data_IF_426396174503
#
_entry.id   IF_426396174503
#
_cell.length_a   1.000
_cell.length_b   1.000
_cell.length_c   1.000
_cell.angle_alpha   90.00
_cell.angle_beta   90.00
_cell.angle_gamma   90.00
#
_symmetry.space_group_name_H-M   'P 1'
#
loop_
_entity.id
_entity.type
_entity.pdbx_description
1 polymer ?
#
# COMPACT_ATOMS: atom_id res chain seq x y z
N UNK A 1 -26.78 -3.78 43.98
CA UNK A 1 -26.60 -2.73 44.82
C UNK A 1 -27.73 -2.19 45.46
N UNK A 2 -28.33 -2.75 46.36
CA UNK A 2 -29.53 -1.81 46.98
C UNK A 2 -28.88 -0.79 48.05
N UNK A 3 -29.48 0.76 47.83
CA UNK A 3 -28.83 2.06 48.44
C UNK A 3 -26.86 2.43 48.14
N UNK A 4 -26.23 1.91 47.04
CA UNK A 4 -25.49 2.65 47.25
C UNK A 4 -24.02 2.36 47.96
N UNK A 5 -24.23 1.16 48.92
CA UNK A 5 -23.74 1.07 50.36
C UNK A 5 -23.05 -0.32 50.13
N UNK A 6 -21.64 -0.78 49.80
CA UNK A 6 -21.32 -2.41 49.56
C UNK A 6 -22.09 -3.57 50.90
N UNK A 7 -22.89 -4.09 50.45
CA UNK A 7 -23.42 -5.01 51.81
C UNK A 7 -22.41 -5.95 52.88
N UNK A 8 -22.92 -5.53 54.22
CA UNK A 8 -21.72 -6.36 55.21
C UNK A 8 -21.34 -7.71 54.70
N UNK A 9 -22.68 -8.53 53.46
CA UNK A 9 -22.28 -9.88 53.65
C UNK A 9 -22.59 -10.72 52.15
N UNK A 10 -21.49 -11.04 52.01
CA UNK A 10 -21.71 -11.06 50.55
C UNK A 10 -21.62 -12.75 49.82
N UNK A 11 -21.75 -13.38 51.03
CA UNK A 11 -21.46 -14.98 50.75
C UNK A 11 -22.75 -15.47 50.07
N UNK A 12 -23.80 -14.85 49.68
CA UNK A 12 -24.81 -14.75 48.83
C UNK A 12 -24.84 -14.05 47.36
N UNK A 13 -24.01 -13.19 47.14
CA UNK A 13 -23.76 -12.37 46.11
C UNK A 13 -22.79 -12.78 44.54
N UNK A 14 -23.67 -12.82 43.88
CA UNK A 14 -22.79 -13.26 42.13
C UNK A 14 -22.14 -12.09 41.93
N UNK A 15 -20.48 -11.46 41.56
CA UNK A 15 -20.47 -10.36 41.38
C UNK A 15 -20.17 -10.95 39.93
N UNK A 16 -20.22 -9.87 38.94
CA UNK A 16 -19.91 -9.90 37.75
C UNK A 16 -19.17 -8.69 37.34
N UNK A 17 -18.08 -8.44 36.44
CA UNK A 17 -17.61 -7.65 35.49
C UNK A 17 -19.17 -6.86 34.70
N UNK A 18 -19.21 -5.60 35.15
CA UNK A 18 -20.17 -4.73 34.20
C UNK A 18 -20.26 -5.21 32.21
N UNK A 19 -19.02 -5.09 31.77
CA UNK A 19 -19.18 -5.82 30.36
C UNK A 19 -19.54 -6.97 30.92
N UNK A 20 -19.09 -7.75 31.01
CA UNK A 20 -19.78 -9.27 31.51
C UNK A 20 -21.28 -9.95 31.53
N UNK A 21 -21.90 -8.62 31.85
CA UNK A 21 -23.62 -8.77 32.25
C UNK A 21 -23.94 -7.98 31.31
N UNK A 22 -23.61 -7.00 30.51
CA UNK A 22 -23.98 -6.58 29.47
C UNK A 22 -23.89 -7.78 27.89
N UNK A 23 -22.49 -8.55 27.83
CA UNK A 23 -22.95 -9.55 27.13
C UNK A 23 -23.81 -10.54 27.33
N UNK A 24 -23.51 -11.20 28.42
CA UNK A 24 -24.50 -12.00 28.74
C UNK A 24 -26.07 -11.88 28.29
N UNK A 25 -26.80 -11.06 28.73
CA UNK A 25 -27.80 -10.06 28.45
C UNK A 25 -28.32 -9.54 26.83
N UNK A 26 -27.09 -9.47 26.04
CA UNK A 26 -27.28 -9.30 24.47
C UNK A 26 -27.07 -10.57 24.23
N UNK A 27 -26.35 -11.62 24.91
CA UNK A 27 -26.18 -13.21 24.27
C UNK A 27 -27.73 -14.20 24.70
N UNK A 28 -28.49 -13.32 25.23
CA UNK A 28 -29.53 -14.01 25.52
C UNK A 28 -30.54 -13.17 24.85
N UNK A 29 -31.12 -12.31 24.37
CA UNK A 29 -31.68 -11.46 23.33
C UNK A 29 -31.19 -12.32 22.19
N UNK A 30 -30.20 -12.40 21.67
CA UNK A 30 -30.38 -13.17 20.35
C UNK A 30 -30.12 -14.90 20.83
N UNK A 31 -30.28 -15.41 21.90
CA UNK A 31 -30.30 -16.69 21.66
C UNK A 31 -32.35 -16.74 21.83
N UNK A 32 -33.20 -15.87 22.45
CA UNK A 32 -34.25 -15.60 22.21
C UNK A 32 -34.69 -15.50 20.67
N UNK A 33 -34.25 -14.75 20.08
CA UNK A 33 -34.41 -14.64 18.50
C UNK A 33 -34.45 -15.85 18.06
N UNK A 34 -32.74 -16.28 18.09
CA UNK A 34 -32.88 -17.49 17.84
C UNK A 34 -33.72 -18.61 17.86
N UNK A 35 -34.12 -19.01 19.14
CA UNK A 35 -35.15 -20.28 19.67
C UNK A 35 -36.48 -19.45 19.26
N UNK A 36 -36.74 -18.42 19.38
CA UNK A 36 -38.16 -18.26 18.24
C UNK A 36 -38.02 -18.52 16.49
N UNK A 37 -36.57 -18.19 16.22
CA UNK A 37 -36.71 -18.67 14.42
C UNK A 37 -36.79 -20.37 14.27
N UNK A 38 -36.01 -21.03 15.17
CA UNK A 38 -35.79 -22.36 15.26
C UNK A 38 -37.06 -22.96 15.01
N UNK A 39 -38.32 -22.19 15.90
CA UNK A 39 -39.28 -23.00 16.44
C UNK A 39 -40.28 -22.46 15.41
N UNK A 40 -40.26 -21.50 14.49
CA UNK A 40 -41.04 -21.24 13.34
C UNK A 40 -40.90 -22.31 12.17
N UNK A 41 -38.91 -22.46 11.89
CA UNK A 41 -38.69 -23.14 10.97
C UNK A 41 -38.94 -24.85 11.37
N UNK A 42 -39.18 -24.85 12.58
CA UNK A 42 -39.87 -26.66 12.92
C UNK A 42 -40.91 -26.56 12.98
N UNK A 43 -41.76 -25.69 12.87
CA UNK A 43 -43.35 -25.90 12.43
C UNK A 43 -43.32 -26.11 11.14
N UNK A 44 -43.08 -24.82 10.40
CA UNK A 44 -42.95 -25.01 8.64
C UNK A 44 -42.77 -26.27 8.24
N UNK A 45 -41.10 -26.93 8.41
CA UNK A 45 -40.83 -27.97 8.27
C UNK A 45 -41.91 -29.43 8.92
N UNK A 46 -42.83 -29.25 9.67
CA UNK A 46 -43.48 -30.53 10.18
C UNK A 46 -44.23 -30.41 9.20
N UNK A 47 -45.12 -29.11 8.73
CA UNK A 47 -45.97 -28.55 7.80
C UNK A 47 -46.03 -29.59 6.47
N UNK A 48 -44.85 -29.17 5.98
CA UNK A 48 -44.06 -29.80 4.75
C UNK A 48 -43.83 -31.15 4.40
N UNK A 49 -43.22 -31.49 5.75
CA UNK A 49 -44.00 -32.93 5.75
C UNK A 49 -44.95 -33.76 5.86
N UNK A 50 -45.38 -33.35 6.73
CA UNK A 50 -47.34 -33.60 6.36
C UNK A 50 -47.67 -33.50 5.43
N UNK A 51 -47.79 -31.99 4.44
CA UNK A 51 -48.48 -31.85 2.96
C UNK A 51 -47.59 -33.35 2.17
N UNK A 52 -46.35 -33.34 2.27
CA UNK A 52 -45.36 -33.50 1.36
C UNK A 52 -45.61 -35.53 1.61
N UNK A 53 -46.52 -36.16 2.72
CA UNK A 53 -46.55 -37.43 2.92
C UNK A 53 -48.10 -37.68 2.05
N UNK A 54 -48.75 -36.55 2.24
CA UNK A 54 -50.16 -36.15 1.84
C UNK A 54 -50.42 -36.76 0.28
N UNK A 55 -49.44 -35.44 -0.79
CA UNK A 55 -48.69 -35.40 -1.72
C UNK A 55 -48.65 -36.82 -2.56
N UNK A 56 -47.44 -37.61 -1.76
CA UNK A 56 -46.90 -38.64 -2.23
C UNK A 56 -48.17 -39.86 -2.44
N UNK A 57 -49.24 -39.70 -1.27
CA UNK A 57 -49.99 -40.81 -1.60
C UNK A 57 -51.18 -40.50 -2.50
N UNK A 58 -51.59 -38.95 -2.83
CA UNK A 58 -52.30 -38.64 -4.01
C UNK A 58 -51.38 -39.44 -5.28
N UNK A 59 -50.56 -38.49 -5.09
CA UNK A 59 -49.51 -39.34 -6.84
C UNK A 59 -49.53 -40.93 -7.13
N UNK A 60 -49.07 -41.31 -5.93
CA UNK A 60 -49.23 -43.28 -5.74
C UNK A 60 -50.34 -43.35 -6.56
N UNK A 61 -51.60 -42.94 -5.73
CA UNK A 61 -52.98 -43.29 -6.24
C UNK A 61 -53.37 -42.79 -8.09
N UNK A 62 -52.71 -41.85 -8.30
CA UNK A 62 -52.61 -41.54 -9.63
C UNK A 62 -51.58 -42.31 -10.83
N UNK A 63 -50.74 -42.40 -10.60
CA UNK A 63 -49.60 -43.33 -10.99
C UNK A 63 -50.66 -44.72 -10.74
N UNK A 64 -51.17 -45.45 -10.01
CA UNK A 64 -51.55 -46.68 -10.63
C UNK A 64 -53.23 -46.76 -11.27
N UNK A 65 -53.90 -45.34 -10.91
CA UNK A 65 -55.04 -45.07 -11.91
C UNK A 65 -54.71 -44.81 -13.71
N UNK A 66 -53.58 -44.51 -13.49
CA UNK A 66 -52.75 -44.45 -15.01
C UNK A 66 -52.18 -45.39 -15.51
N UNK A 67 -51.23 -46.04 -14.95
CA UNK A 67 -51.01 -47.50 -15.21
C UNK A 67 -52.09 -48.42 -15.25
N UNK A 68 -53.29 -48.26 -15.14
CA UNK A 68 -54.13 -49.35 -15.12
C UNK A 68 -55.22 -48.84 -16.39
N UNK A 69 -55.70 -47.70 -16.77
CA UNK A 69 -56.16 -47.00 -17.77
C UNK A 69 -54.74 -47.18 -18.96
N UNK A 70 -53.24 -47.32 -18.77
CA UNK A 70 -52.54 -47.67 -20.17
C UNK A 70 -53.01 -48.65 -20.41
N UNK A 71 -52.80 -50.21 -19.51
CA UNK A 71 -52.71 -51.59 -19.42
C UNK A 71 -54.17 -51.70 -20.13
N UNK A 72 -55.56 -51.05 -19.69
CA UNK A 72 -56.63 -51.29 -20.67
C UNK A 72 -57.03 -51.23 -21.74
N UNK A 73 -56.32 -49.83 -22.52
CA UNK A 73 -55.85 -49.24 -23.52
C UNK A 73 -54.73 -50.37 -24.24
N UNK A 74 -53.87 -50.80 -23.94
CA UNK A 74 -52.54 -51.67 -24.57
C UNK A 74 -53.48 -53.06 -24.70
N UNK A 75 -54.23 -53.42 -23.56
CA UNK A 75 -55.32 -54.87 -23.71
C UNK A 75 -56.34 -54.41 -25.40
N UNK A 76 -56.62 -53.49 -25.03
CA UNK A 76 -58.14 -52.95 -25.88
C UNK A 76 -57.86 -53.12 -27.31
N UNK A 77 -56.13 -52.61 -27.75
CA UNK A 77 -55.51 -52.11 -28.82
C UNK A 77 -54.80 -53.45 -29.38
N UNK A 78 -53.85 -54.06 -28.80
CA UNK A 78 -53.04 -55.04 -29.08
C UNK A 78 -52.93 -56.35 -28.22
N UNK A 79 -54.34 -56.69 -27.27
CA UNK A 79 -54.72 -57.82 -27.05
C UNK A 79 -54.18 -58.48 -26.11
N UNK A 80 -52.78 -57.67 -25.36
CA UNK A 80 -51.84 -58.04 -24.49
C UNK A 80 -51.23 -56.83 -24.23
N UNK A 81 -50.87 -56.55 -22.98
CA UNK A 81 -50.24 -55.42 -22.53
C UNK A 81 -48.52 -55.91 -23.42
N UNK A 82 -48.50 -54.28 -23.90
CA UNK A 82 -47.08 -54.70 -24.63
C UNK A 82 -46.24 -53.66 -23.87
N UNK A 83 -45.05 -53.80 -23.94
CA UNK A 83 -43.61 -52.93 -23.65
C UNK A 83 -43.16 -51.95 -24.02
N UNK A 84 -43.47 -50.82 -23.98
CA UNK A 84 -43.73 -49.79 -24.54
C UNK A 84 -41.79 -48.96 -25.20
N UNK A 85 -41.66 -49.68 -23.95
CA UNK A 85 -39.73 -48.63 -23.94
C UNK A 85 -39.24 -49.87 -24.94
N UNK A 86 -39.41 -51.20 -24.99
CA UNK A 86 -38.87 -51.83 -26.10
C UNK A 86 -39.30 -51.61 -27.47
N UNK A 87 -40.34 -51.15 -27.72
CA UNK A 87 -40.99 -50.39 -28.94
C UNK A 87 -40.66 -49.21 -29.13
N UNK A 88 -40.34 -48.36 -28.19
CA UNK A 88 -39.48 -47.12 -28.56
C UNK A 88 -37.74 -47.24 -28.94
N UNK A 89 -37.28 -48.34 -27.98
CA UNK A 89 -35.96 -48.26 -28.65
C UNK A 89 -35.85 -48.95 -29.99
N UNK A 90 -36.52 -49.52 -30.76
CA UNK A 90 -36.68 -50.37 -32.12
C UNK A 90 -36.91 -48.84 -33.11
N UNK A 91 -37.78 -48.08 -32.69
CA UNK A 91 -38.32 -46.91 -33.42
C UNK A 91 -37.59 -45.72 -33.11
N UNK A 92 -36.52 -45.60 -34.07
CA UNK A 92 -36.30 -44.27 -34.16
C UNK A 92 -36.98 -43.23 -33.86
N UNK A 93 -37.04 -42.50 -32.62
CA UNK A 93 -37.97 -41.45 -32.38
C UNK A 93 -37.13 -40.08 -33.06
N UNK A 94 -37.37 -39.48 -34.14
CA UNK A 94 -37.03 -38.52 -34.81
C UNK A 94 -36.45 -36.45 -33.90
N UNK A 95 -37.72 -36.80 -32.66
CA UNK A 95 -37.24 -35.67 -31.74
C UNK A 95 -35.83 -35.85 -30.79
N UNK A 96 -36.11 -36.80 -30.38
CA UNK A 96 -35.03 -37.64 -29.85
C UNK A 96 -33.50 -37.35 -30.06
N UNK A 97 -33.61 -37.84 -31.58
CA UNK A 97 -32.19 -37.45 -32.14
C UNK A 97 -32.23 -36.61 -32.60
N UNK A 98 -33.09 -35.14 -33.22
CA UNK A 98 -33.09 -33.86 -33.25
C UNK A 98 -32.51 -32.97 -32.11
N UNK A 99 -33.02 -33.41 -31.02
CA UNK A 99 -32.48 -33.06 -29.12
C UNK A 99 -31.12 -33.28 -29.06
N UNK A 100 -30.69 -34.66 -29.09
CA UNK A 100 -29.37 -35.54 -29.44
C UNK A 100 -28.23 -34.17 -30.26
N UNK A 101 -28.60 -34.03 -31.62
CA UNK A 101 -27.66 -33.55 -32.10
C UNK A 101 -27.75 -31.91 -32.02
N UNK A 102 -28.82 -31.25 -31.42
CA UNK A 102 -28.90 -30.27 -31.07
C UNK A 102 -27.67 -30.14 -29.66
N UNK A 103 -27.68 -30.70 -28.52
CA UNK A 103 -27.10 -31.19 -27.28
C UNK A 103 -25.85 -30.86 -28.28
N UNK A 104 -25.39 -32.01 -29.27
CA UNK A 104 -24.32 -31.75 -29.47
C UNK A 104 -23.28 -30.69 -30.04
N UNK A 105 -24.18 -30.24 -30.86
CA UNK A 105 -23.86 -28.46 -31.44
C UNK A 105 -23.74 -27.56 -30.05
N UNK A 106 -24.35 -27.09 -29.34
CA UNK A 106 -24.14 -26.70 -27.96
C UNK A 106 -22.89 -27.20 -27.10
N UNK A 107 -22.46 -28.53 -27.36
CA UNK A 107 -21.45 -28.51 -26.46
C UNK A 107 -19.92 -28.25 -26.97
N UNK A 108 -20.14 -28.47 -28.25
CA UNK A 108 -19.24 -28.13 -29.10
C UNK A 108 -18.92 -26.61 -29.27
N UNK A 109 -20.26 -25.99 -29.14
CA UNK A 109 -20.02 -24.20 -28.60
C UNK A 109 -19.39 -23.66 -27.24
N UNK A 110 -19.99 -24.03 -26.50
CA UNK A 110 -19.74 -24.32 -24.95
C UNK A 110 -18.02 -24.68 -25.16
N UNK A 111 -17.77 -25.69 -25.73
CA UNK A 111 -16.30 -26.30 -25.81
C UNK A 111 -15.28 -24.61 -26.46
N UNK A 112 -15.73 -24.65 -27.89
CA UNK A 112 -14.81 -23.32 -28.06
C UNK A 112 -14.55 -21.97 -27.49
N UNK A 113 -16.10 -21.66 -26.76
CA UNK A 113 -16.06 -20.75 -26.10
C UNK A 113 -14.78 -20.30 -24.50
N UNK A 114 -14.98 -22.53 -24.31
CA UNK A 114 -14.17 -22.26 -22.80
C UNK A 114 -12.63 -22.55 -23.52
N UNK A 115 -11.94 -22.36 -24.64
CA UNK A 115 -11.26 -22.46 -25.46
C UNK A 115 -10.74 -20.88 -25.39
N UNK A 116 -11.70 -20.07 -26.25
CA UNK A 116 -11.17 -18.94 -25.91
C UNK A 116 -11.00 -18.04 -24.72
N UNK A 117 -12.20 -18.52 -23.97
CA UNK A 117 -12.13 -17.93 -22.53
C UNK A 117 -10.33 -18.06 -21.53
N UNK A 118 -9.98 -19.11 -21.69
CA UNK A 118 -8.93 -20.18 -21.37
C UNK A 118 -7.75 -19.12 -21.64
N UNK A 119 -7.63 -18.80 -23.31
CA UNK A 119 -6.83 -18.01 -24.00
C UNK A 119 -6.34 -16.70 -23.59
N UNK A 120 -7.61 -16.22 -23.61
CA UNK A 120 -7.77 -14.87 -22.86
C UNK A 120 -7.29 -14.58 -21.44
N UNK A 121 -7.83 -15.27 -20.52
CA UNK A 121 -6.96 -15.87 -19.21
C UNK A 121 -5.43 -16.28 -19.05
N UNK A 122 -4.71 -16.87 -19.96
CA UNK A 122 -3.70 -17.06 -20.41
C UNK A 122 -3.05 -15.93 -20.21
N UNK A 123 -3.69 -14.85 -21.81
CA UNK A 123 -2.62 -13.86 -22.38
C UNK A 123 -3.13 -12.64 -20.68
N UNK A 124 -4.26 -12.47 -20.08
CA UNK A 124 -3.79 -12.05 -18.87
C UNK A 124 -3.15 -12.08 -17.78
N UNK A 125 -2.69 -13.64 -17.72
CA UNK A 125 -1.79 -13.77 -16.63
C UNK A 125 -0.38 -13.71 -17.03
N UNK A 126 -0.33 -13.62 -18.20
CA UNK A 126 1.06 -13.36 -18.81
C UNK A 126 1.75 -11.77 -18.79
N UNK A 127 0.93 -11.20 -18.83
CA UNK A 127 0.97 -9.75 -19.16
C UNK A 127 1.32 -9.65 -17.62
N UNK A 128 0.42 -9.71 -16.83
CA UNK A 128 0.55 -9.73 -15.51
C UNK A 128 1.91 -9.70 -14.96
N UNK A 129 2.16 -11.13 -15.04
CA UNK A 129 3.36 -12.08 -14.62
C UNK A 129 4.45 -11.05 -15.34
N UNK A 130 4.47 -10.45 -16.71
CA UNK A 130 5.83 -9.69 -17.03
C UNK A 130 5.57 -8.48 -16.19
N UNK A 131 4.52 -7.92 -15.81
CA UNK A 131 4.84 -6.19 -15.03
C UNK A 131 4.91 -6.49 -13.89
N UNK A 132 4.67 -7.87 -12.97
CA UNK A 132 5.35 -8.33 -11.75
C UNK A 132 6.94 -8.20 -11.93
N UNK A 133 7.71 -8.90 -13.01
CA UNK A 133 8.85 -8.90 -13.45
C UNK A 133 9.58 -7.93 -13.63
N UNK A 134 8.71 -7.31 -14.39
CA UNK A 134 9.55 -5.52 -14.57
C UNK A 134 8.75 -4.89 -13.39
N UNK A 135 8.43 -4.94 -12.54
CA UNK A 135 8.34 -3.87 -11.04
C UNK A 135 9.47 -4.47 -10.21
N UNK A 136 10.18 -6.17 -9.84
CA UNK A 136 10.72 -6.85 -9.51
C UNK A 136 12.32 -6.07 -10.27
N UNK A 137 12.34 -6.66 -11.31
CA UNK A 137 13.97 -5.72 -11.41
C UNK A 137 13.98 -4.32 -11.46
N UNK A 138 13.03 -3.49 -11.74
CA UNK A 138 12.59 -1.74 -10.65
C UNK A 138 13.41 -1.89 -9.32
N UNK A 139 12.59 -2.71 -8.44
CA UNK A 139 12.88 -2.55 -7.17
C UNK A 139 14.37 -3.06 -7.01
N UNK A 140 15.00 -4.22 -7.38
CA UNK A 140 16.13 -4.35 -7.34
C UNK A 140 17.64 -3.46 -7.49
N UNK A 141 17.14 -2.41 -8.85
CA UNK A 141 17.79 -1.42 -9.30
C UNK A 141 17.58 -0.18 -8.21
N UNK A 142 16.49 0.00 -7.47
CA UNK A 142 16.36 0.79 -6.53
C UNK A 142 17.25 0.45 -5.09
N UNK A 143 16.96 -1.05 -4.87
CA UNK A 143 18.25 -1.26 -3.96
C UNK A 143 19.48 -0.91 -4.43
N UNK A 144 19.82 -1.49 -5.55
CA UNK A 144 21.20 -0.94 -5.84
C UNK A 144 21.60 0.34 -5.79
N UNK A 145 20.75 1.54 -6.12
CA UNK A 145 21.28 2.86 -6.19
C UNK A 145 20.95 3.03 -4.68
N UNK A 146 20.92 2.41 -3.63
CA UNK A 146 19.90 3.18 -2.17
C UNK A 146 21.18 2.69 -1.67
N UNK A 147 21.81 1.63 -1.75
CA UNK A 147 22.73 1.20 -0.83
C UNK A 147 24.49 2.26 -1.93
N UNK A 148 24.56 2.37 -3.10
CA UNK A 148 25.61 3.38 -3.43
C UNK A 148 25.26 4.40 -2.78
N UNK A 149 24.09 5.14 -2.79
CA UNK A 149 23.79 6.31 -1.96
C UNK A 149 24.31 6.67 -1.02
N UNK A 150 23.89 5.10 -0.02
CA UNK A 150 24.19 5.27 1.46
C UNK A 150 25.88 4.79 1.20
N UNK A 151 26.96 4.24 0.78
CA UNK A 151 28.05 4.31 0.71
C UNK A 151 28.36 5.99 -0.06
N UNK A 152 28.32 6.65 -0.67
CA UNK A 152 28.55 8.19 -0.61
C UNK A 152 28.55 9.08 0.57
N UNK A 153 27.18 8.74 0.84
CA UNK A 153 27.04 9.62 2.32
C UNK A 153 28.15 9.37 3.42
N UNK A 154 28.48 7.62 3.20
CA UNK A 154 29.06 7.22 4.62
C UNK A 154 30.78 7.71 4.02
N UNK A 155 31.00 7.77 2.62
CA UNK A 155 32.09 8.73 2.75
C UNK A 155 32.19 10.23 2.82
N UNK A 156 31.21 10.75 2.32
CA UNK A 156 31.19 11.90 2.70
C UNK A 156 31.58 12.53 4.02
N UNK A 157 30.42 11.96 4.72
CA UNK A 157 30.76 11.83 6.34
C UNK A 157 31.61 11.48 6.75
N UNK A 158 32.62 10.71 6.43
CA UNK A 158 34.03 10.32 7.02
C UNK A 158 35.03 11.35 6.30
N UNK A 159 34.86 11.71 5.05
CA UNK A 159 35.59 12.90 4.50
C UNK A 159 35.03 14.01 5.44
N UNK A 160 34.23 14.68 5.61
CA UNK A 160 33.73 15.44 6.48
C UNK A 160 34.38 16.16 7.81
N UNK A 161 34.24 14.62 8.18
CA UNK A 161 34.46 14.24 9.65
C UNK A 161 36.45 14.55 10.31
N UNK A 162 37.21 13.92 9.19
CA UNK A 162 38.41 14.68 8.55
C UNK A 162 38.85 15.75 8.27
N UNK A 163 38.06 16.38 7.55
CA UNK A 163 38.77 17.42 6.92
C UNK A 163 38.07 18.68 8.04
N UNK A 164 36.82 18.28 8.59
CA UNK A 164 36.26 19.05 9.87
C UNK A 164 37.79 19.19 10.42
N UNK A 165 38.99 18.72 10.93
CA UNK A 165 39.62 19.02 11.61
C UNK A 165 40.49 20.34 11.38
N UNK A 166 40.74 20.37 9.91
CA UNK A 166 42.06 20.63 9.09
C UNK A 166 41.18 22.47 8.82
N UNK A 167 39.99 22.56 8.86
CA UNK A 167 38.98 23.80 8.61
C UNK A 167 38.27 24.49 9.82
N UNK A 168 38.23 23.54 10.73
CA UNK A 168 37.28 23.59 12.14
C UNK A 168 38.35 24.72 13.09
N UNK A 169 38.70 25.87 12.55
CA UNK A 169 38.97 26.80 13.08
C UNK A 169 39.84 27.62 12.61
N UNK A 170 38.97 29.41 13.07
CA UNK A 170 40.21 30.41 12.13
C UNK A 170 41.33 30.44 12.27
N UNK A 171 42.25 30.01 11.70
CA UNK A 171 43.90 29.63 11.66
C UNK A 171 44.22 31.47 12.17
N UNK A 172 44.93 31.35 13.29
CA UNK A 172 45.75 32.56 13.56
C UNK A 172 46.19 33.78 12.62
N UNK A 173 47.03 32.76 11.16
CA UNK A 173 47.18 33.29 10.16
C UNK A 173 46.21 33.84 9.46
N UNK A 174 44.88 33.27 8.98
CA UNK A 174 44.08 33.84 8.65
C UNK A 174 43.23 35.24 9.20
N UNK A 175 43.19 34.92 10.53
CA UNK A 175 42.82 36.34 10.99
C UNK A 175 43.85 37.35 10.93
N UNK A 176 45.26 37.36 10.97
CA UNK A 176 45.74 37.89 10.58
C UNK A 176 46.52 38.62 9.86
N UNK A 177 46.39 37.38 8.50
CA UNK A 177 45.57 38.08 7.20
C UNK A 177 44.95 38.67 6.62
N UNK A 178 43.23 38.42 7.27
CA UNK A 178 42.51 39.31 7.13
C UNK A 178 42.95 40.35 7.70
N UNK A 179 42.96 40.80 8.86
CA UNK A 179 43.26 42.32 9.68
C UNK A 179 44.82 42.72 8.79
N UNK A 180 45.30 42.33 8.06
CA UNK A 180 46.52 43.35 7.00
C UNK A 180 45.57 43.42 5.72
N UNK A 181 45.40 43.01 5.50
CA UNK A 181 44.19 42.93 4.52
C UNK A 181 43.04 44.13 4.78
N UNK A 182 42.62 44.47 5.84
CA UNK A 182 41.67 45.01 6.22
C UNK A 182 42.53 46.44 6.34
N UNK A 183 43.84 46.20 6.85
CA UNK A 183 44.91 47.58 7.14
C UNK A 183 45.03 48.56 5.90
N UNK A 184 45.52 47.44 5.04
CA UNK A 184 45.51 47.86 3.50
C UNK A 184 44.60 48.63 3.13
N UNK A 185 43.61 48.24 2.81
CA UNK A 185 42.42 48.57 2.32
C UNK A 185 42.33 50.12 2.83
N UNK A 186 42.31 49.94 4.43
CA UNK A 186 42.08 51.01 5.21
C UNK A 186 43.32 52.56 4.36
N UNK A 187 44.26 51.95 4.34
CA UNK A 187 45.53 52.67 4.13
C UNK A 187 45.27 53.56 2.34
N UNK A 188 45.15 52.51 1.60
CA UNK A 188 44.50 52.69 -0.11
C UNK A 188 43.81 53.73 0.01
N UNK A 189 42.55 53.34 1.06
CA UNK A 189 41.62 54.39 1.11
C UNK A 189 41.76 55.64 1.09
N UNK A 190 42.59 56.00 2.49
CA UNK A 190 43.01 57.63 2.60
C UNK A 190 43.65 57.89 1.84
N UNK A 191 45.07 57.30 0.72
CA UNK A 191 45.77 57.68 -0.38
C UNK A 191 44.81 57.63 -1.35
N UNK A 192 44.06 57.05 -1.53
CA UNK A 192 43.39 57.85 -2.74
C UNK A 192 42.30 58.82 -2.31
N UNK A 193 41.87 59.35 -1.25
CA UNK A 193 40.85 60.37 -0.70
C UNK A 193 42.36 61.52 -0.49
N UNK A 194 43.46 61.57 0.07
CA UNK A 194 44.75 62.13 -0.79
C UNK A 194 44.74 62.81 -2.15
N UNK A 195 44.92 61.93 -2.73
CA UNK A 195 44.91 61.37 -4.26
C UNK A 195 43.87 62.33 -4.52
N UNK A 196 42.54 62.35 -4.48
CA UNK A 196 41.48 63.32 -5.13
C UNK A 196 41.87 64.63 -4.17
N UNK A 197 42.29 64.87 -3.23
CA UNK A 197 42.39 66.16 -2.79
C UNK A 197 43.79 67.05 -3.43
N UNK A 198 44.64 66.24 -4.15
CA UNK A 198 45.94 66.44 -4.63
C UNK A 198 45.11 66.99 -6.23
N UNK A 199 44.31 66.14 -6.64
CA UNK A 199 43.53 66.32 -8.01
C UNK A 199 42.49 67.52 -7.98
N UNK A 200 42.01 67.90 -7.00
CA UNK A 200 41.41 69.11 -6.10
C UNK A 200 42.17 70.09 -6.60
N UNK A 201 43.06 70.31 -6.11
CA UNK A 201 44.10 71.48 -5.83
C UNK A 201 44.85 71.66 -7.28
N UNK A 202 45.32 70.86 -8.00
CA UNK A 202 46.02 70.44 -9.14
C UNK A 202 44.83 70.74 -10.36
N UNK A 203 43.68 70.91 -10.02
CA UNK A 203 42.51 70.82 -10.74
C UNK A 203 42.13 72.56 -10.72
N UNK A 204 41.48 72.92 -9.69
CA UNK A 204 41.42 74.76 -9.42
C UNK A 204 42.87 75.40 -10.07
N UNK A 205 42.56 75.82 -11.21
CA UNK A 205 42.95 76.99 -11.96
C UNK A 205 43.64 77.76 -11.01
N UNK A 206 45.06 77.64 -10.54
CA UNK A 206 45.72 78.72 -9.56
C UNK A 206 45.95 78.64 -8.55
N UNK A 207 46.73 77.14 -8.21
CA UNK A 207 47.18 76.39 -6.89
C UNK A 207 48.84 76.29 -7.24
N UNK A 208 49.61 77.16 -6.29
CA UNK A 208 51.18 76.60 -6.26
C UNK A 208 51.76 75.33 -5.31
N UNK A 209 52.25 74.86 -6.67
CA UNK A 209 53.21 73.40 -5.96
C UNK A 209 54.46 73.76 -4.81
N UNK A 210 54.53 73.68 -3.60
CA UNK A 210 55.48 73.69 -2.62
C UNK A 210 56.16 72.32 -3.09
N UNK A 211 57.26 72.12 -3.02
CA UNK A 211 58.14 71.26 -2.94
C UNK A 211 58.23 70.03 -2.03
N UNK A 212 58.04 68.82 -2.40
CA UNK A 212 58.00 67.85 -0.89
C UNK A 212 58.91 67.75 0.09
N UNK A 213 58.19 67.54 1.72
CA UNK A 213 59.26 68.24 2.23
C UNK A 213 59.61 66.46 2.65
N UNK A 214 61.10 66.54 3.00
CA UNK A 214 61.95 65.39 3.07
C UNK A 214 61.30 64.53 4.37
N UNK A 215 61.40 63.43 4.61
CA UNK A 215 61.21 62.45 5.71
C UNK A 215 62.29 62.76 7.02
N UNK A 216 62.63 63.12 8.31
CA UNK A 216 63.91 62.96 8.73
C UNK A 216 64.65 61.66 8.58
N UNK A 217 65.82 61.72 8.35
CA UNK A 217 66.78 60.62 8.25
C UNK A 217 67.12 59.75 9.62
N UNK A 218 66.67 58.75 10.01
CA UNK A 218 67.08 57.98 11.84
C UNK A 218 69.01 58.11 11.74
N UNK A 219 68.71 58.47 12.87
CA UNK A 219 70.53 58.97 13.45
C UNK A 219 70.75 57.19 13.50
N UNK A 220 72.21 57.66 13.60
CA UNK A 220 73.04 56.13 14.15
C UNK A 220 74.03 56.16 15.56
N UNK A 221 73.68 55.25 16.49
CA UNK A 221 74.23 55.34 17.49
C UNK A 221 75.82 54.98 17.49
N UNK A 222 76.42 56.01 18.47
CA UNK A 222 77.74 56.00 18.74
C UNK A 222 78.51 55.21 19.39
N UNK A 223 79.51 54.18 18.41
CA UNK A 223 80.19 53.09 18.95
C UNK A 223 81.51 53.72 19.93
N UNK A 224 81.03 52.80 21.06
CA UNK A 224 81.68 52.96 22.16
C UNK A 224 82.72 51.68 21.75
N UNK A 225 84.26 51.84 21.94
CA UNK A 225 85.06 51.14 21.65
C UNK A 225 85.60 50.21 23.01
N UNK A 226 85.95 48.63 22.27
CA UNK A 226 87.41 47.93 22.34
C UNK A 226 87.83 48.27 23.46
N UNK A 227 88.19 47.24 23.92
CA UNK A 227 89.40 46.92 25.01
C UNK A 227 89.62 45.40 24.84
N UNK A 228 90.56 44.80 24.51
CA UNK A 228 91.67 43.24 23.72
C UNK A 228 91.82 42.69 25.51
N UNK A 229 91.66 41.76 26.02
CA UNK A 229 92.87 40.55 25.82
C UNK A 229 92.07 39.04 25.57
#
# INVERSE_FOLDING_TARGET
MVNGALPQDLSATLVFESNGVNRLQQRIKELEHEKHSQKKHMKESRRKHVQLIKDRKVFESKVVEMEGQCNEMMVDKFGQPVDLEKLETIIVNRQIEELKEKLRLTEIQCSEEIKEWNEKIAEKKERITAKIKDNTNRLDQLCMLLNEKKEFEAHLDSRQKNSGEEFSGARKADIREKQRLIQLVQLQAQEIDALKEEIMLLSRKGGHILPPAQPPLPQSPPNMRTISN
#
